data_IF_448176567942
#
_entry.id   IF_448176567942
#
_cell.length_a   1.000
_cell.length_b   1.000
_cell.length_c   1.000
_cell.angle_alpha   90.00
_cell.angle_beta   90.00
_cell.angle_gamma   90.00
#
_symmetry.space_group_name_H-M   'P 1'
#
loop_
_entity.id
_entity.type
_entity.pdbx_description
1 polymer ?
#
# COMPACT_ATOMS: atom_id res chain seq x y z
N UNK A 1 49.76 -43.09 34.29
CA UNK A 1 50.40 -44.46 34.63
C UNK A 1 48.97 -45.28 35.20
N UNK A 2 48.74 -46.37 33.98
CA UNK A 2 49.20 -47.74 33.95
C UNK A 2 47.39 -48.08 34.68
N UNK A 3 46.34 -48.50 34.25
CA UNK A 3 46.73 -50.54 32.79
C UNK A 3 45.67 -51.26 34.33
N UNK A 4 44.95 -51.94 33.29
CA UNK A 4 44.72 -53.05 33.04
C UNK A 4 43.88 -54.25 34.02
N UNK A 5 43.32 -54.73 33.35
CA UNK A 5 42.42 -55.57 32.36
C UNK A 5 42.11 -56.90 32.41
N UNK A 6 40.63 -57.33 31.91
CA UNK A 6 40.82 -58.86 31.30
C UNK A 6 39.70 -59.75 32.44
N UNK A 7 39.10 -60.56 32.15
CA UNK A 7 38.69 -61.61 31.03
C UNK A 7 37.60 -62.02 30.85
N UNK A 8 37.09 -62.70 29.52
CA UNK A 8 36.73 -63.96 29.55
C UNK A 8 35.53 -63.77 28.63
N UNK A 9 34.53 -64.39 28.18
CA UNK A 9 34.59 -65.15 26.99
C UNK A 9 33.79 -65.77 26.14
N UNK A 10 33.42 -66.46 24.97
CA UNK A 10 32.80 -67.30 23.69
C UNK A 10 31.60 -67.04 24.10
N UNK A 11 30.77 -67.02 22.82
CA UNK A 11 30.44 -67.63 21.37
C UNK A 11 28.99 -68.86 21.78
N UNK A 12 28.65 -68.60 21.07
CA UNK A 12 28.07 -69.51 20.13
C UNK A 12 27.00 -68.95 18.92
N UNK A 13 27.44 -70.09 17.90
CA UNK A 13 27.07 -69.67 16.28
C UNK A 13 26.08 -70.29 16.25
N UNK A 14 24.76 -70.42 15.53
CA UNK A 14 23.95 -71.60 14.46
C UNK A 14 23.75 -70.35 13.04
N UNK A 15 24.62 -70.85 12.29
CA UNK A 15 24.22 -71.28 10.61
C UNK A 15 23.12 -72.48 10.68
N UNK A 16 22.17 -71.87 9.88
CA UNK A 16 21.84 -72.86 8.99
C UNK A 16 21.60 -72.39 7.75
N UNK A 17 21.72 -73.02 6.08
CA UNK A 17 21.71 -71.93 4.68
C UNK A 17 20.36 -72.43 4.07
N UNK A 18 20.76 -71.65 3.21
CA UNK A 18 19.79 -71.67 1.99
C UNK A 18 18.82 -72.29 1.60
N UNK A 19 17.97 -72.05 1.03
CA UNK A 19 17.09 -72.12 -0.07
C UNK A 19 17.13 -70.72 -1.12
N UNK A 20 17.74 -71.08 -2.39
CA UNK A 20 17.29 -69.81 -3.59
C UNK A 20 16.11 -70.36 -4.29
N UNK A 21 15.56 -69.53 -4.64
CA UNK A 21 14.86 -69.08 -6.44
C UNK A 21 14.05 -68.75 -6.27
N UNK A 22 14.13 -67.78 -7.38
CA UNK A 22 13.01 -66.84 -7.65
C UNK A 22 13.00 -65.30 -7.47
N UNK A 23 13.70 -64.21 -8.31
CA UNK A 23 13.75 -63.02 -7.94
C UNK A 23 12.14 -62.58 -8.54
N UNK A 24 11.65 -61.50 -8.13
CA UNK A 24 10.42 -60.56 -8.12
C UNK A 24 11.34 -59.22 -8.16
N UNK A 25 11.95 -58.52 -8.04
CA UNK A 25 12.68 -57.02 -7.81
C UNK A 25 12.20 -56.78 -9.11
N UNK A 26 11.58 -56.69 -10.55
CA UNK A 26 11.56 -56.43 -11.80
C UNK A 26 10.16 -56.50 -12.23
N UNK A 27 8.88 -56.15 -11.33
CA UNK A 27 7.58 -55.93 -11.74
C UNK A 27 6.83 -54.92 -10.67
N UNK A 28 7.67 -53.41 -11.02
CA UNK A 28 6.61 -52.22 -10.06
C UNK A 28 7.07 -51.15 -11.61
N UNK A 29 6.74 -50.79 -12.13
CA UNK A 29 6.91 -49.75 -13.39
C UNK A 29 6.91 -48.42 -12.27
N UNK A 30 8.01 -47.82 -12.02
CA UNK A 30 8.16 -46.72 -11.11
C UNK A 30 7.25 -46.12 -11.85
N UNK A 31 6.53 -45.48 -11.14
CA UNK A 31 5.37 -44.63 -11.35
C UNK A 31 5.61 -43.16 -12.13
N UNK A 32 6.24 -43.44 -13.54
CA UNK A 32 6.78 -42.27 -13.99
C UNK A 32 6.15 -41.38 -13.65
N UNK A 33 6.34 -40.04 -13.67
CA UNK A 33 5.73 -38.61 -13.19
C UNK A 33 5.66 -38.23 -14.54
N UNK A 34 4.56 -38.36 -14.75
CA UNK A 34 3.82 -38.11 -16.24
C UNK A 34 3.27 -36.87 -15.64
N UNK A 35 3.79 -35.87 -16.10
CA UNK A 35 3.54 -34.28 -16.39
C UNK A 35 3.03 -34.59 -17.10
N UNK A 36 1.52 -34.00 -17.30
CA UNK A 36 0.88 -33.77 -18.06
C UNK A 36 1.40 -32.55 -18.97
N UNK A 37 2.29 -33.24 -20.68
CA UNK A 37 2.26 -31.88 -21.38
C UNK A 37 0.93 -31.11 -22.07
N UNK A 38 1.06 -30.35 -20.79
CA UNK A 38 0.21 -29.22 -21.33
C UNK A 38 0.07 -28.54 -22.35
N UNK A 39 -0.84 -28.64 -23.12
CA UNK A 39 -0.34 -28.27 -24.60
C UNK A 39 0.34 -26.53 -24.13
N UNK A 40 1.18 -25.63 -25.21
CA UNK A 40 1.42 -24.38 -25.16
C UNK A 40 0.14 -23.48 -24.70
N UNK A 41 -1.02 -23.81 -25.47
CA UNK A 41 -1.98 -23.01 -25.11
C UNK A 41 -2.66 -22.81 -23.97
N UNK A 42 -2.60 -24.19 -23.01
CA UNK A 42 -3.30 -24.17 -22.18
C UNK A 42 -2.95 -23.76 -21.23
N UNK A 43 -1.44 -23.49 -20.85
CA UNK A 43 -0.26 -22.45 -20.03
C UNK A 43 -0.67 -21.32 -20.62
N UNK A 44 -0.85 -20.97 -21.94
CA UNK A 44 -1.18 -19.41 -22.25
C UNK A 44 -2.52 -19.36 -21.26
N UNK A 45 -3.71 -20.07 -21.32
CA UNK A 45 -5.02 -20.08 -21.43
C UNK A 45 -4.90 -19.83 -19.79
N UNK A 46 -4.51 -20.63 -19.36
CA UNK A 46 -4.65 -20.93 -17.17
C UNK A 46 -3.72 -19.31 -16.63
N UNK A 47 -3.08 -19.06 -17.71
CA UNK A 47 -1.38 -18.04 -17.00
C UNK A 47 -2.79 -16.50 -17.40
N UNK A 48 -3.13 -16.59 -18.55
CA UNK A 48 -3.91 -15.81 -18.83
C UNK A 48 -5.44 -15.25 -17.97
N UNK A 49 -5.82 -16.55 -17.83
CA UNK A 49 -7.28 -16.64 -16.66
C UNK A 49 -7.08 -16.33 -15.09
N UNK A 50 -5.29 -16.20 -14.81
CA UNK A 50 -4.90 -16.54 -13.59
C UNK A 50 -4.45 -14.40 -13.88
N UNK A 51 -3.94 -14.22 -14.44
CA UNK A 51 -3.65 -12.74 -14.53
C UNK A 51 -5.08 -11.54 -14.71
N UNK A 52 -5.86 -12.30 -15.31
CA UNK A 52 -7.05 -11.15 -15.41
C UNK A 52 -8.07 -11.48 -14.21
N UNK A 53 -8.02 -12.24 -13.51
CA UNK A 53 -8.30 -12.68 -12.05
C UNK A 53 -7.84 -11.31 -11.19
N UNK A 54 -6.16 -11.60 -10.89
CA UNK A 54 -5.97 -10.92 -10.26
C UNK A 54 -5.53 -9.17 -10.39
N UNK A 55 -5.84 -8.95 -11.56
CA UNK A 55 -5.98 -7.79 -12.09
C UNK A 55 -7.77 -6.96 -11.81
N UNK A 56 -8.70 -8.04 -12.11
CA UNK A 56 -9.74 -7.85 -11.59
C UNK A 56 -10.08 -7.71 -10.43
N UNK A 57 -9.78 -8.38 -8.86
CA UNK A 57 -9.98 -8.93 -7.96
C UNK A 57 -9.28 -7.34 -7.34
N UNK A 58 -8.30 -6.41 -8.21
CA UNK A 58 -7.53 -5.38 -7.77
C UNK A 58 -8.43 -4.23 -7.85
N UNK A 59 -8.78 -4.54 -9.37
CA UNK A 59 -9.66 -2.84 -9.75
C UNK A 59 -11.49 -3.26 -9.38
N UNK A 60 -11.98 -4.00 -9.18
CA UNK A 60 -12.97 -4.48 -8.34
C UNK A 60 -13.17 -3.34 -7.42
N UNK A 61 -12.37 -2.96 -6.40
CA UNK A 61 -12.77 -2.39 -5.42
C UNK A 61 -12.38 -0.72 -5.42
N UNK A 62 -11.46 -0.57 -6.81
CA UNK A 62 -11.11 0.80 -7.19
C UNK A 62 -12.90 1.09 -7.95
N UNK A 63 -13.45 0.30 -8.59
CA UNK A 63 -14.70 0.69 -9.51
C UNK A 63 -15.44 0.35 -8.15
N UNK A 64 -15.63 -0.34 -7.40
CA UNK A 64 -16.79 -0.25 -6.38
C UNK A 64 -16.86 1.00 -6.06
N UNK A 65 -15.50 1.85 -5.40
CA UNK A 65 -15.53 3.08 -5.00
C UNK A 65 -15.97 4.13 -5.58
N UNK A 66 -15.17 3.72 -7.02
CA UNK A 66 -15.50 5.06 -8.16
C UNK A 66 -17.03 4.72 -8.35
N UNK A 67 -17.71 3.42 -8.27
CA UNK A 67 -19.65 3.52 -8.39
C UNK A 67 -20.05 4.27 -7.46
N UNK A 68 -19.72 3.99 -6.14
CA UNK A 68 -20.18 4.80 -4.50
C UNK A 68 -20.17 6.19 -5.31
N UNK A 69 -18.85 6.61 -5.49
CA UNK A 69 -18.48 8.51 -5.26
C UNK A 69 -19.52 8.43 -6.28
N UNK A 70 -19.45 8.02 -8.05
CA UNK A 70 -20.62 8.59 -8.83
C UNK A 70 -21.64 8.44 -8.65
N UNK A 71 -22.21 7.78 -8.14
CA UNK A 71 -23.80 7.52 -7.41
C UNK A 71 -24.23 8.39 -6.22
N UNK A 72 -23.21 8.76 -5.47
CA UNK A 72 -23.16 9.77 -4.40
C UNK A 72 -23.14 11.40 -5.56
N UNK A 73 -22.86 11.62 -6.13
CA UNK A 73 -22.37 12.82 -7.18
C UNK A 73 -23.95 12.93 -7.70
N UNK A 74 -24.69 12.10 -8.28
CA UNK A 74 -25.57 11.96 -9.54
C UNK A 74 -26.88 12.19 -8.54
N UNK A 75 -27.01 11.31 -7.00
CA UNK A 75 -27.56 11.61 -6.34
C UNK A 75 -27.99 13.14 -5.48
N UNK A 76 -26.61 13.51 -5.43
CA UNK A 76 -27.03 14.33 -4.66
C UNK A 76 -26.83 16.23 -5.48
N UNK A 77 -27.16 15.87 -6.87
CA UNK A 77 -26.39 16.59 -7.93
C UNK A 77 -26.09 17.60 -8.42
N UNK A 78 -24.37 17.30 -7.40
CA UNK A 78 -23.71 18.33 -7.07
C UNK A 78 -22.88 18.06 -8.86
N UNK A 79 -21.76 18.88 -9.24
CA UNK A 79 -21.23 19.05 -10.95
C UNK A 79 -21.80 19.00 -11.92
N UNK A 80 -23.09 19.79 -12.17
CA UNK A 80 -23.68 20.63 -13.38
C UNK A 80 -22.87 21.46 -13.96
N UNK A 81 -22.68 21.49 -15.50
CA UNK A 81 -22.24 22.20 -16.39
C UNK A 81 -20.74 22.58 -15.63
N UNK A 82 -20.02 23.77 -15.82
CA UNK A 82 -18.84 24.36 -15.91
C UNK A 82 -17.78 23.82 -14.55
N UNK A 83 -18.79 23.52 -13.45
CA UNK A 83 -18.73 22.86 -11.98
C UNK A 83 -18.11 21.79 -11.99
N UNK A 84 -18.37 20.74 -12.96
CA UNK A 84 -17.80 19.56 -13.26
C UNK A 84 -16.22 19.32 -13.07
N UNK A 85 -15.53 20.29 -14.01
CA UNK A 85 -14.20 20.14 -13.59
C UNK A 85 -13.67 20.85 -12.22
N UNK A 86 -13.74 21.71 -11.74
CA UNK A 86 -13.47 21.86 -10.21
C UNK A 86 -13.77 21.07 -9.00
N UNK A 87 -15.15 20.22 -9.61
CA UNK A 87 -15.46 18.90 -8.71
C UNK A 87 -14.79 17.80 -8.95
N UNK A 88 -14.16 17.75 -9.96
CA UNK A 88 -13.56 16.27 -10.38
C UNK A 88 -12.35 16.72 -9.63
N UNK A 89 -11.59 17.48 -10.18
CA UNK A 89 -10.68 17.77 -9.12
C UNK A 89 -10.18 17.27 -7.60
N UNK A 90 -11.36 17.77 -6.85
CA UNK A 90 -11.92 17.84 -5.43
C UNK A 90 -11.69 16.00 -5.15
N UNK A 91 -12.51 15.55 -5.79
CA UNK A 91 -13.00 14.24 -5.50
C UNK A 91 -11.87 13.13 -6.16
N UNK A 92 -11.00 13.03 -7.05
CA UNK A 92 -10.14 12.58 -7.63
C UNK A 92 -9.36 13.10 -6.44
N UNK A 93 -8.48 14.01 -6.31
CA UNK A 93 -7.22 14.51 -5.42
C UNK A 93 -7.71 13.94 -4.03
N UNK A 94 -8.96 14.08 -3.47
CA UNK A 94 -9.02 13.66 -1.91
C UNK A 94 -9.44 12.18 -2.06
N UNK A 95 -9.87 11.77 -3.08
CA UNK A 95 -9.91 9.91 -3.22
C UNK A 95 -9.09 9.36 -3.08
N UNK A 96 -7.63 10.03 -3.66
CA UNK A 96 -5.81 9.81 -3.82
C UNK A 96 -5.86 9.50 -2.20
N UNK A 97 -6.41 10.66 -1.36
CA UNK A 97 -5.43 10.62 0.31
C UNK A 97 -6.72 9.92 0.91
N UNK A 98 -7.83 9.46 0.80
CA UNK A 98 -8.54 8.68 0.81
C UNK A 98 -7.97 7.38 0.94
N UNK A 99 -7.70 7.11 -0.56
CA UNK A 99 -6.73 5.56 -0.80
C UNK A 99 -5.30 5.14 -0.06
N UNK A 100 -4.54 6.15 0.04
CA UNK A 100 -3.39 6.36 0.94
C UNK A 100 -3.85 5.59 2.23
N UNK A 101 -4.86 6.90 2.90
CA UNK A 101 -5.12 6.63 4.53
C UNK A 101 -5.51 4.72 4.38
N UNK A 102 -6.29 4.68 3.47
CA UNK A 102 -6.41 2.73 3.39
C UNK A 102 -5.12 2.09 3.21
N UNK A 103 -4.07 2.46 2.32
CA UNK A 103 -2.99 1.76 1.84
C UNK A 103 -2.16 1.65 3.51
N UNK A 104 -1.91 2.83 3.78
CA UNK A 104 -0.96 3.31 5.52
C UNK A 104 -1.59 1.90 6.32
N UNK A 105 -2.96 1.93 6.85
CA UNK A 105 -3.45 0.93 7.55
C UNK A 105 -3.44 -0.51 6.98
N UNK A 106 -3.62 -0.98 6.11
CA UNK A 106 -3.71 -2.06 5.48
C UNK A 106 -2.00 -3.11 5.50
N UNK A 107 -1.05 -1.51 5.67
CA UNK A 107 0.58 -1.67 5.94
C UNK A 107 0.89 -2.21 6.78
N UNK A 108 -0.27 -1.31 7.85
CA UNK A 108 -0.23 -1.80 9.66
C UNK A 108 -0.58 -3.08 9.77
N UNK A 109 -1.81 -4.02 9.22
CA UNK A 109 -2.35 -4.33 9.20
C UNK A 109 -1.65 -6.22 8.67
N UNK A 110 -0.51 -5.43 7.48
CA UNK A 110 0.10 -6.12 6.85
C UNK A 110 -0.44 -6.98 5.48
N UNK A 111 -1.08 -6.10 4.72
CA UNK A 111 -1.44 -6.80 3.78
C UNK A 111 -0.57 -6.74 2.47
N UNK A 112 0.22 -6.01 2.63
CA UNK A 112 1.04 -5.90 1.57
C UNK A 112 2.57 -6.44 2.38
N UNK A 113 2.70 -7.10 2.79
CA UNK A 113 3.94 -8.09 3.77
C UNK A 113 4.29 -8.88 2.39
N UNK A 114 3.85 -9.58 1.00
CA UNK A 114 3.97 -10.65 0.05
C UNK A 114 5.15 -9.61 -1.19
N UNK A 115 4.57 -8.54 -1.06
CA UNK A 115 5.72 -7.39 -1.90
C UNK A 115 6.55 -6.08 -1.28
N UNK A 116 6.84 -7.21 -0.12
CA UNK A 116 7.33 -6.57 1.03
C UNK A 116 7.27 -4.67 1.36
N UNK A 117 5.85 -4.26 0.72
CA UNK A 117 5.79 -3.20 1.18
C UNK A 117 5.36 -2.66 3.13
N UNK A 118 5.12 -3.77 3.62
CA UNK A 118 4.94 -3.61 4.60
C UNK A 118 5.86 -2.40 5.35
N UNK A 119 7.11 -2.69 4.99
CA UNK A 119 8.19 -2.06 5.79
C UNK A 119 9.73 -2.24 4.89
N UNK A 120 9.60 -2.23 3.83
CA UNK A 120 10.31 -2.57 2.76
C UNK A 120 11.66 -3.44 3.06
N UNK A 121 10.58 -4.46 3.58
CA UNK A 121 11.41 -5.87 4.18
C UNK A 121 11.33 -6.67 2.68
N UNK A 122 12.22 -7.10 1.72
CA UNK A 122 12.17 -8.08 0.79
C UNK A 122 11.62 -9.83 1.50
N UNK A 123 10.51 -10.34 1.36
CA UNK A 123 10.70 -11.58 1.77
C UNK A 123 11.70 -12.65 1.30
N UNK A 124 12.43 -13.59 2.15
CA UNK A 124 13.46 -14.54 2.04
C UNK A 124 12.46 -15.56 0.71
N UNK A 125 13.58 -15.78 0.07
CA UNK A 125 13.34 -17.05 -1.50
C UNK A 125 12.76 -16.29 -2.11
N UNK A 126 12.41 -15.07 -2.26
CA UNK A 126 11.53 -14.31 -3.62
C UNK A 126 12.61 -13.24 -4.04
N UNK A 127 13.30 -13.59 -5.41
CA UNK A 127 14.01 -12.28 -5.89
C UNK A 127 12.95 -11.32 -6.69
N UNK A 128 11.95 -10.21 -5.87
CA UNK A 128 11.12 -9.65 -6.68
C UNK A 128 11.98 -8.20 -6.88
N UNK A 129 11.95 -7.64 -7.79
CA UNK A 129 12.87 -6.31 -8.13
C UNK A 129 11.59 -5.21 -8.40
N UNK A 130 10.87 -5.11 -7.07
CA UNK A 130 10.30 -4.85 -6.65
C UNK A 130 10.48 -3.72 -6.02
N UNK A 131 9.74 -1.84 -6.42
CA UNK A 131 10.57 -0.88 -5.93
C UNK A 131 10.20 -0.92 -4.53
N UNK A 132 10.79 0.11 -3.73
CA UNK A 132 10.12 0.66 -2.29
C UNK A 132 8.75 1.32 -2.38
N UNK A 133 7.93 1.33 -1.39
CA UNK A 133 7.20 1.75 -1.03
C UNK A 133 6.57 3.37 -1.46
N UNK A 134 7.87 3.99 -0.89
CA UNK A 134 8.38 5.34 -0.84
C UNK A 134 8.93 5.98 -1.97
N UNK A 135 9.22 4.73 -2.86
CA UNK A 135 9.61 5.42 -4.28
C UNK A 135 8.31 5.09 -5.13
N UNK A 136 7.08 4.35 -4.89
CA UNK A 136 5.80 4.68 -5.53
C UNK A 136 5.21 6.28 -5.40
N UNK A 137 4.99 6.11 -3.71
CA UNK A 137 4.52 7.15 -2.84
C UNK A 137 5.25 8.49 -3.70
N UNK A 138 6.71 8.71 -3.90
CA UNK A 138 7.28 9.77 -4.41
C UNK A 138 7.46 10.17 -5.78
N UNK A 139 7.02 8.84 -6.82
CA UNK A 139 6.70 8.92 -8.43
C UNK A 139 5.05 9.42 -8.29
N UNK A 140 4.47 8.95 -7.35
CA UNK A 140 3.09 9.60 -7.63
C UNK A 140 2.59 10.87 -7.72
N UNK A 141 3.31 11.61 -6.24
CA UNK A 141 3.27 13.13 -6.21
C UNK A 141 4.25 13.79 -7.31
N UNK A 142 5.57 13.36 -7.68
CA UNK A 142 5.91 13.61 -9.02
C UNK A 142 5.05 13.54 -10.17
N UNK A 143 4.61 12.30 -10.83
CA UNK A 143 3.38 11.84 -11.84
C UNK A 143 2.01 13.58 -11.39
N UNK A 144 1.79 13.89 -10.13
CA UNK A 144 0.73 14.53 -9.79
C UNK A 144 1.13 15.81 -10.65
N UNK A 145 2.16 16.53 -9.48
CA UNK A 145 3.30 17.67 -10.34
C UNK A 145 3.42 17.90 -11.48
N UNK A 146 3.69 16.88 -12.54
CA UNK A 146 4.42 16.93 -13.46
C UNK A 146 3.14 17.09 -14.60
N UNK A 147 2.08 16.50 -14.32
CA UNK A 147 0.89 16.86 -14.83
C UNK A 147 -0.30 17.56 -14.62
N UNK A 148 -0.25 18.22 -13.62
CA UNK A 148 -1.06 19.15 -12.85
C UNK A 148 -1.11 20.60 -13.51
N UNK A 149 0.37 20.92 -13.77
CA UNK A 149 1.06 21.99 -14.11
C UNK A 149 0.09 22.39 -15.16
N UNK A 150 -0.11 21.73 -16.41
CA UNK A 150 -1.01 22.06 -17.57
C UNK A 150 -2.28 21.71 -17.28
N UNK A 151 -2.95 21.47 -15.96
CA UNK A 151 -4.22 21.11 -16.32
C UNK A 151 -5.17 21.99 -15.24
N UNK A 152 -4.55 23.09 -14.55
CA UNK A 152 -5.02 23.98 -13.65
C UNK A 152 -5.56 25.18 -14.14
N UNK A 153 -5.07 25.48 -15.72
CA UNK A 153 -5.71 26.90 -16.52
C UNK A 153 -6.74 26.02 -17.09
N UNK A 154 -7.35 24.50 -17.46
CA UNK A 154 -7.94 24.62 -17.74
C UNK A 154 -10.06 24.90 -18.08
N UNK A 155 -9.94 25.24 -16.59
CA UNK A 155 -11.15 26.12 -16.00
C UNK A 155 -11.61 27.05 -16.66
N UNK A 156 -10.45 27.90 -17.29
CA UNK A 156 -10.47 29.51 -17.79
C UNK A 156 -9.86 29.41 -19.00
N UNK A 157 -9.79 28.30 -19.75
CA UNK A 157 -9.03 28.25 -21.28
C UNK A 157 -9.17 29.19 -22.07
N UNK A 158 -8.40 30.50 -22.24
CA UNK A 158 -8.57 31.31 -23.18
C UNK A 158 -8.50 32.80 -22.16
N UNK A 159 -8.53 32.50 -21.10
CA UNK A 159 -9.00 33.96 -19.95
C UNK A 159 -7.89 34.53 -19.53
N UNK A 160 -7.43 35.66 -18.82
CA UNK A 160 -6.80 35.92 -18.00
C UNK A 160 -6.73 34.94 -16.81
N UNK A 161 -4.93 34.56 -16.50
CA UNK A 161 -4.24 34.57 -15.37
C UNK A 161 -4.72 35.05 -13.89
N UNK A 162 -5.39 34.47 -13.03
CA UNK A 162 -5.61 34.61 -11.46
C UNK A 162 -4.77 34.74 -10.83
N UNK A 163 -4.96 35.32 -9.64
CA UNK A 163 -3.83 34.66 -8.22
C UNK A 163 -3.89 33.46 -7.64
N UNK A 164 -5.20 33.10 -7.98
CA UNK A 164 -5.50 31.38 -7.52
C UNK A 164 -4.71 30.13 -8.57
N UNK A 165 -4.68 30.75 -9.87
CA UNK A 165 -3.66 30.09 -10.32
C UNK A 165 -2.45 30.20 -10.24
N UNK A 166 -1.58 31.11 -10.19
CA UNK A 166 -0.09 30.92 -9.49
C UNK A 166 -0.01 30.24 -8.16
N UNK A 167 -1.46 30.67 -7.39
CA UNK A 167 -1.05 29.76 -6.30
C UNK A 167 -0.84 28.15 -6.37
N UNK A 168 -1.98 27.52 -7.09
CA UNK A 168 -1.89 25.73 -7.76
C UNK A 168 -0.81 25.99 -8.76
N UNK A 169 -0.13 26.83 -9.20
CA UNK A 169 1.15 26.17 -10.10
C UNK A 169 2.48 26.18 -9.13
N UNK A 170 2.58 26.80 -8.45
CA UNK A 170 3.02 27.33 -7.05
C UNK A 170 2.88 25.33 -6.02
N UNK A 171 1.80 24.99 -6.10
CA UNK A 171 1.83 23.85 -5.42
C UNK A 171 2.14 22.54 -6.07
N UNK A 172 2.04 22.70 -7.56
CA UNK A 172 2.20 21.99 -9.07
C UNK A 172 3.74 21.35 -8.48
N UNK A 173 4.79 22.63 -8.43
CA UNK A 173 5.87 22.81 -8.80
C UNK A 173 6.75 22.07 -7.34
N UNK A 174 6.21 22.96 -6.61
CA UNK A 174 6.38 21.62 -4.83
C UNK A 174 6.44 20.39 -5.28
N UNK A 175 5.03 19.87 -5.75
CA UNK A 175 4.79 18.41 -6.13
C UNK A 175 5.56 17.72 -7.19
N UNK A 176 6.12 18.44 -8.28
CA UNK A 176 7.37 17.76 -8.94
C UNK A 176 8.69 17.77 -8.52
N UNK A 177 8.93 18.75 -8.08
CA UNK A 177 10.67 18.20 -7.22
C UNK A 177 10.45 17.79 -6.21
N UNK A 178 9.54 17.63 -5.39
CA UNK A 178 9.01 16.98 -4.01
C UNK A 178 9.23 15.53 -4.55
N UNK A 179 8.38 15.28 -5.79
CA UNK A 179 8.32 13.56 -5.84
C UNK A 179 9.79 13.22 -6.63
N UNK A 180 10.47 13.95 -7.66
CA UNK A 180 11.64 13.68 -8.30
C UNK A 180 12.81 13.74 -7.09
N UNK A 181 13.15 14.39 -6.11
CA UNK A 181 14.11 14.41 -5.11
C UNK A 181 13.54 12.93 -4.00
N UNK A 182 11.99 12.89 -3.84
CA UNK A 182 12.35 11.31 -3.15
C UNK A 182 12.59 10.48 -4.45
N UNK A 183 11.72 10.45 -5.36
CA UNK A 183 12.37 9.32 -6.43
C UNK A 183 14.28 8.94 -6.25
N UNK A 184 15.10 10.19 -6.48
CA UNK A 184 16.47 10.17 -6.52
C UNK A 184 16.82 9.90 -5.07
N UNK A 185 16.70 9.88 -4.02
CA UNK A 185 16.71 9.30 -2.95
C UNK A 185 16.40 7.96 -2.60
N UNK A 186 15.35 7.51 -3.29
CA UNK A 186 15.12 5.97 -3.29
C UNK A 186 16.13 5.22 -4.50
N UNK A 187 16.99 5.91 -5.38
CA UNK A 187 17.21 5.48 -6.74
C UNK A 187 18.69 4.70 -6.25
N UNK A 188 18.82 3.02 -6.35
CA UNK A 188 20.26 2.67 -5.81
C UNK A 188 21.17 3.08 -6.75
N UNK A 189 20.73 3.64 -8.05
CA UNK A 189 22.25 4.41 -9.12
C UNK A 189 22.34 5.14 -8.12
N UNK A 190 21.71 6.05 -7.85
CA UNK A 190 22.25 7.54 -7.46
C UNK A 190 23.11 7.06 -5.88
N UNK A 191 22.12 6.56 -4.82
CA UNK A 191 23.01 5.82 -3.89
C UNK A 191 24.26 5.38 -4.13
N UNK A 192 24.46 4.49 -5.20
CA UNK A 192 26.10 3.76 -5.37
C UNK A 192 26.76 4.98 -5.57
N UNK A 193 26.47 6.01 -6.77
CA UNK A 193 26.96 7.11 -6.94
C UNK A 193 27.59 7.94 -6.08
N UNK A 194 26.56 8.28 -5.43
CA UNK A 194 27.29 9.17 -4.00
C UNK A 194 27.87 8.53 -2.77
N UNK A 195 27.50 6.80 -2.44
CA UNK A 195 28.53 5.78 -1.45
C UNK A 195 29.49 5.39 -1.71
N UNK A 196 30.05 5.84 -2.95
CA UNK A 196 31.56 5.70 -3.36
C UNK A 196 32.73 6.73 -2.96
N UNK A 197 31.85 7.84 -2.13
CA UNK A 197 32.72 8.67 -1.09
C UNK A 197 33.15 8.18 0.50
N UNK A 198 31.85 7.15 0.75
CA UNK A 198 31.87 6.64 2.04
C UNK A 198 31.26 5.24 2.15
N UNK A 199 32.28 4.26 2.85
CA UNK A 199 32.06 3.09 2.68
C UNK A 199 31.00 2.69 3.67
N UNK A 200 29.67 3.24 3.61
CA UNK A 200 28.11 2.85 4.20
C UNK A 200 27.86 1.23 3.99
N UNK A 201 27.75 0.77 5.15
CA UNK A 201 26.69 -0.76 4.86
C UNK A 201 25.48 -0.09 4.23
N UNK A 202 25.00 -0.76 3.16
CA UNK A 202 23.58 -0.95 2.74
C UNK A 202 22.65 -0.82 3.29
N UNK A 203 22.01 0.34 3.47
CA UNK A 203 20.40 0.34 4.61
C UNK A 203 19.48 -0.68 3.63
N UNK A 204 19.22 -1.58 4.78
CA UNK A 204 17.69 -3.07 4.90
C UNK A 204 16.89 -2.18 4.25
N UNK A 205 16.50 -0.82 4.73
CA UNK A 205 14.99 -0.55 4.72
C UNK A 205 14.99 0.72 4.24
N UNK A 206 14.34 1.31 3.36
CA UNK A 206 13.98 2.77 3.07
C UNK A 206 12.72 3.38 4.07
N UNK A 207 13.91 4.68 4.48
CA UNK A 207 13.28 5.16 5.33
C UNK A 207 12.90 7.11 4.49
N UNK A 208 12.81 7.62 3.72
CA UNK A 208 12.49 8.54 2.82
C UNK A 208 11.17 9.68 3.41
N UNK A 209 12.57 11.02 4.50
CA UNK A 209 11.34 11.73 4.30
C UNK A 209 10.51 12.33 3.57
N UNK A 210 10.61 12.30 2.13
CA UNK A 210 10.46 13.53 1.19
C UNK A 210 8.90 13.10 1.07
N UNK A 211 8.10 12.40 0.96
CA UNK A 211 6.80 12.14 0.63
C UNK A 211 6.11 12.63 2.13
N UNK A 212 5.96 12.38 3.58
CA UNK A 212 5.47 13.09 4.28
C UNK A 212 5.64 14.36 4.52
N UNK A 213 6.95 15.16 4.09
CA UNK A 213 7.32 16.83 3.97
C UNK A 213 6.35 17.52 3.14
N UNK A 214 6.28 16.68 1.76
CA UNK A 214 5.56 17.11 0.56
C UNK A 214 4.09 17.21 0.88
N UNK A 215 3.17 16.08 1.37
CA UNK A 215 2.35 16.43 2.03
C UNK A 215 2.14 17.31 3.63
N UNK A 216 2.60 17.57 4.23
CA UNK A 216 2.70 18.41 5.54
C UNK A 216 3.11 19.98 4.71
N UNK A 217 3.55 20.03 3.98
CA UNK A 217 3.30 21.57 3.13
C UNK A 217 2.47 22.02 2.67
N UNK A 218 2.09 20.77 2.08
CA UNK A 218 0.35 20.62 1.49
C UNK A 218 -0.38 20.91 2.49
N UNK A 219 -0.41 20.38 3.82
CA UNK A 219 -1.73 20.62 4.18
C UNK A 219 -1.60 21.99 5.07
N UNK A 220 -0.11 22.41 5.54
CA UNK A 220 -0.47 23.79 6.07
C UNK A 220 -0.50 24.95 4.92
N UNK A 221 0.06 25.10 3.57
CA UNK A 221 -0.61 25.48 2.63
C UNK A 221 -2.72 25.42 2.38
N UNK A 222 -2.95 24.53 2.19
CA UNK A 222 -4.25 24.97 2.15
C UNK A 222 -4.69 25.18 4.00
N UNK A 223 -4.54 25.06 5.01
CA UNK A 223 -4.94 24.79 5.91
C UNK A 223 -5.23 26.59 5.99
N UNK A 224 -4.47 27.17 5.97
CA UNK A 224 -4.75 28.66 5.88
C UNK A 224 -4.90 29.17 4.26
N UNK A 225 -5.95 28.60 3.41
CA UNK A 225 -6.57 28.59 2.38
C UNK A 225 -7.64 29.33 2.24
N UNK A 226 -7.54 30.61 2.02
CA UNK A 226 -8.89 31.61 2.17
C UNK A 226 -10.04 30.69 1.06
N UNK A 227 -11.01 30.55 1.41
CA UNK A 227 -12.17 30.47 0.18
C UNK A 227 -13.77 30.99 0.19
N UNK A 228 -14.13 31.62 -1.03
CA UNK A 228 -15.08 32.40 -1.16
C UNK A 228 -16.42 31.97 0.14
N UNK A 229 -16.47 31.15 1.02
CA UNK A 229 -17.36 31.11 2.01
C UNK A 229 -16.77 30.50 3.63
N UNK A 230 -16.97 31.28 4.47
CA UNK A 230 -16.65 30.64 5.59
C UNK A 230 -16.41 28.92 5.88
N UNK A 231 -17.59 28.70 5.01
CA UNK A 231 -17.55 27.18 5.50
C UNK A 231 -16.51 26.19 4.84
N UNK A 232 -16.51 26.48 3.62
CA UNK A 232 -15.32 26.16 2.89
C UNK A 232 -13.84 26.57 3.23
N UNK A 233 -14.06 27.76 3.87
CA UNK A 233 -12.49 28.42 4.32
C UNK A 233 -12.18 26.89 5.70
N UNK A 234 -13.24 27.06 6.70
CA UNK A 234 -13.29 25.99 7.76
C UNK A 234 -12.81 24.75 7.29
N UNK A 235 -13.68 24.14 6.28
CA UNK A 235 -13.50 22.63 5.64
C UNK A 235 -11.79 22.84 5.51
N UNK A 236 -11.61 23.31 4.55
CA UNK A 236 -9.71 23.72 4.27
C UNK A 236 -9.50 23.63 5.17
N UNK A 237 -9.52 24.48 6.30
CA UNK A 237 -8.31 24.13 7.46
C UNK A 237 -8.09 23.14 8.21
N UNK A 238 -10.05 22.05 8.20
CA UNK A 238 -9.85 21.39 8.86
C UNK A 238 -9.37 19.87 8.02
N UNK A 239 -9.22 19.52 6.77
CA UNK A 239 -8.94 18.40 6.21
C UNK A 239 -7.21 19.12 5.93
N UNK A 240 -6.42 20.37 6.38
CA UNK A 240 -4.93 20.75 5.94
C UNK A 240 -4.50 20.61 7.27
N UNK A 241 -5.44 20.41 8.08
CA UNK A 241 -4.46 20.52 9.59
C UNK A 241 -4.41 18.74 9.79
N UNK A 242 -6.12 17.99 9.15
CA UNK A 242 -5.51 16.38 9.28
C UNK A 242 -3.97 15.92 8.61
N UNK A 243 -3.75 16.50 7.03
CA UNK A 243 -2.96 16.12 6.14
C UNK A 243 -1.44 16.59 7.32
N UNK A 244 -1.40 17.72 7.88
CA UNK A 244 -0.13 17.88 8.75
C UNK A 244 -0.09 16.80 9.76
N UNK A 245 -1.02 16.74 10.45
CA UNK A 245 -0.96 15.71 11.51
C UNK A 245 -0.20 14.21 10.85
N UNK A 246 -1.36 13.94 9.51
CA UNK A 246 -0.87 12.70 8.87
C UNK A 246 0.61 12.45 8.87
N UNK A 247 1.14 13.93 8.42
CA UNK A 247 2.87 13.71 7.68
C UNK A 247 3.44 13.51 8.90
N UNK A 248 3.02 14.24 9.85
CA UNK A 248 3.78 14.00 11.60
C UNK A 248 3.60 13.18 12.08
N UNK A 249 3.01 12.37 12.19
CA UNK A 249 2.72 10.97 12.97
C UNK A 249 3.78 9.74 11.98
N UNK A 250 3.82 10.07 10.43
CA UNK A 250 4.32 9.69 9.58
C UNK A 250 5.87 9.40 9.66
N UNK A 251 6.30 10.48 9.45
CA UNK A 251 7.85 11.25 10.15
C UNK A 251 7.98 10.58 11.54
N UNK A 252 7.28 10.38 12.35
CA UNK A 252 7.92 9.66 13.58
C UNK A 252 7.88 8.38 13.98
N UNK A 253 6.83 7.88 12.63
CA UNK A 253 6.57 6.37 12.00
C UNK A 253 8.03 6.02 11.84
N UNK A 254 8.76 6.61 10.71
CA UNK A 254 9.87 6.92 10.12
C UNK A 254 11.30 6.81 11.27
N UNK A 255 11.15 7.90 12.22
CA UNK A 255 12.30 8.25 13.26
C UNK A 255 12.22 6.85 13.57
N UNK A 256 11.14 5.79 14.56
CA UNK A 256 10.70 5.02 15.00
C UNK A 256 11.43 3.87 14.84
N UNK A 257 11.29 3.56 13.55
CA UNK A 257 11.59 2.60 12.25
C UNK A 257 13.44 2.49 12.65
N UNK A 258 13.72 3.82 12.58
CA UNK A 258 15.16 3.70 12.10
C UNK A 258 15.89 3.85 13.91
N UNK A 259 15.31 3.44 14.83
CA UNK A 259 15.87 3.03 15.84
C UNK A 259 14.97 1.88 16.41
N UNK A 260 14.30 1.14 15.74
CA UNK A 260 13.78 -0.19 16.03
C UNK A 260 13.32 -0.92 14.43
N UNK A 261 14.58 -1.24 13.73
CA UNK A 261 14.14 -1.74 12.27
C UNK A 261 13.48 -2.97 12.53
N UNK A 262 12.44 -2.59 11.49
CA UNK A 262 11.41 -3.86 11.15
C UNK A 262 11.74 -5.33 10.94
N UNK A 263 11.19 -5.99 11.32
CA UNK A 263 11.55 -7.76 11.09
C UNK A 263 10.68 -8.23 9.74
N UNK A 264 10.60 -9.27 9.37
CA UNK A 264 9.90 -9.97 8.28
C UNK A 264 8.48 -9.90 8.69
N UNK A 265 7.85 -9.90 10.13
CA UNK A 265 6.72 -9.77 10.07
C UNK A 265 6.48 -8.18 10.48
N UNK A 266 5.14 -7.61 9.75
CA UNK A 266 4.68 -6.56 10.23
C UNK A 266 4.93 -5.95 11.48
N UNK A 267 5.49 -4.70 11.67
CA UNK A 267 5.98 -3.51 12.86
C UNK A 267 4.66 -3.26 12.75
N UNK A 268 3.37 -2.61 14.15
CA UNK A 268 2.73 -2.36 14.24
C UNK A 268 2.77 -0.93 14.70
N UNK A 269 3.58 0.27 14.29
CA UNK A 269 3.71 1.54 14.69
C UNK A 269 2.23 1.84 15.11
N UNK A 270 2.03 2.29 16.46
CA UNK A 270 0.78 3.09 16.91
C UNK A 270 0.81 4.19 15.75
N UNK A 271 1.50 5.29 15.52
CA UNK A 271 2.04 6.08 15.19
C UNK A 271 1.04 6.17 13.70
N UNK A 272 1.14 4.95 13.14
CA UNK A 272 0.87 5.11 12.23
C UNK A 272 -0.49 4.29 11.55
N UNK A 273 -1.55 3.99 12.62
CA UNK A 273 -2.86 3.98 12.34
C UNK A 273 -3.60 5.35 12.94
N UNK A 274 -2.69 6.84 13.32
CA UNK A 274 -3.04 7.90 13.48
C UNK A 274 -2.63 8.54 11.70
N UNK A 275 -2.06 8.31 11.61
CA UNK A 275 -1.25 8.53 9.58
C UNK A 275 -2.78 8.18 9.26
N UNK A 276 -3.20 6.71 8.87
CA UNK A 276 -4.30 6.28 8.05
C UNK A 276 -6.01 6.81 8.30
N UNK A 277 -6.14 7.19 9.68
CA UNK A 277 -7.16 7.82 10.28
C UNK A 277 -6.91 9.35 9.57
N UNK A 278 -6.01 10.17 9.60
CA UNK A 278 -6.31 11.24 9.34
C UNK A 278 -5.72 11.61 7.70
N UNK A 279 -5.51 11.04 6.99
CA UNK A 279 -5.52 10.93 5.43
C UNK A 279 -7.01 10.13 5.40
N UNK A 280 -7.41 9.29 5.87
CA UNK A 280 -8.91 8.76 5.24
C UNK A 280 -9.54 10.15 5.69
N UNK A 281 -10.10 10.66 7.04
CA UNK A 281 -10.65 11.58 7.59
C UNK A 281 -10.65 12.79 6.03
N UNK A 282 -9.29 13.40 6.18
CA UNK A 282 -8.85 14.79 5.51
C UNK A 282 -8.72 14.25 4.27
N UNK A 283 -9.15 12.94 3.61
CA UNK A 283 -9.49 12.97 1.96
C UNK A 283 -10.64 12.65 1.55
N UNK A 284 -11.63 12.47 2.22
CA UNK A 284 -12.91 12.45 2.38
C UNK A 284 -13.76 14.08 2.63
N UNK A 285 -13.12 14.84 3.49
CA UNK A 285 -13.49 15.86 3.77
C UNK A 285 -12.73 17.26 2.25
N UNK A 286 -12.05 16.89 2.34
CA UNK A 286 -11.53 17.52 0.91
C UNK A 286 -12.20 16.83 -0.24
N UNK A 287 -12.77 15.48 -0.83
CA UNK A 287 -13.93 15.68 -1.42
C UNK A 287 -15.25 16.36 -1.41
N UNK A 288 -15.24 16.54 0.09
CA UNK A 288 -16.32 17.38 0.15
C UNK A 288 -16.31 18.74 0.04
N UNK A 289 -15.11 19.05 0.16
CA UNK A 289 -14.74 21.05 -0.03
C UNK A 289 -14.95 21.79 -1.18
N UNK A 290 -15.43 21.23 -2.17
CA UNK A 290 -15.77 21.36 -3.74
C UNK A 290 -16.87 22.79 -3.26
N UNK A 291 -17.03 23.97 -4.45
CA UNK A 291 -17.92 24.58 -4.75
C UNK A 291 -19.37 24.28 -4.49
N UNK A 292 -19.66 23.16 -5.46
CA UNK A 292 -21.25 22.16 -5.15
C UNK A 292 -21.36 21.85 -3.87
N UNK A 293 -20.40 21.24 -3.24
CA UNK A 293 -20.29 20.15 -2.21
C UNK A 293 -20.85 21.17 -1.25
N UNK A 294 -19.76 22.29 -0.58
CA UNK A 294 -20.58 22.79 0.39
C UNK A 294 -21.42 24.04 -0.19
N UNK A 295 -22.12 24.69 -0.90
CA UNK A 295 -23.50 25.00 -1.36
C UNK A 295 -24.50 23.84 -0.70
N UNK A 296 -24.26 22.75 -1.21
CA UNK A 296 -24.95 21.48 -0.51
C UNK A 296 -25.31 21.48 0.82
N UNK A 297 -23.84 21.41 1.53
CA UNK A 297 -23.66 21.32 2.85
C UNK A 297 -24.56 23.01 3.94
N UNK A 298 -24.54 24.32 2.54
CA UNK A 298 -25.00 25.65 3.41
C UNK A 298 -26.35 25.31 3.15
N UNK A 299 -27.04 24.80 2.28
CA UNK A 299 -28.42 24.78 1.89
C UNK A 299 -29.25 23.77 2.78
N UNK A 300 -28.52 22.73 3.56
CA UNK A 300 -28.98 21.79 3.93
C UNK A 300 -28.65 22.53 5.72
N UNK A 301 -27.94 23.32 5.85
CA UNK A 301 -27.43 23.77 7.15
C UNK A 301 -26.57 23.15 7.66
N UNK A 302 -25.92 22.57 7.42
CA UNK A 302 -24.79 21.77 7.80
C UNK A 302 -23.77 22.22 8.20
N UNK A 303 -23.25 22.68 9.30
CA UNK A 303 -21.99 23.11 9.70
C UNK A 303 -20.57 22.38 9.81
N UNK A 304 -19.50 23.22 9.45
CA UNK A 304 -18.10 22.19 9.45
C UNK A 304 -17.88 21.05 10.89
N UNK A 305 -18.23 21.54 11.80
CA UNK A 305 -17.94 20.48 12.74
C UNK A 305 -18.98 19.13 12.89
N UNK A 306 -20.58 19.13 12.21
CA UNK A 306 -21.38 18.22 11.68
C UNK A 306 -20.14 17.41 10.78
N UNK A 307 -20.02 18.06 9.64
CA UNK A 307 -19.58 17.48 8.69
C UNK A 307 -17.95 16.64 8.73
N UNK A 308 -16.97 17.67 9.56
CA UNK A 308 -15.92 16.64 10.39
C UNK A 308 -16.09 15.60 11.37
N UNK A 309 -17.01 15.46 11.85
CA UNK A 309 -17.60 14.57 13.27
C UNK A 309 -18.07 13.67 12.55
N UNK A 310 -19.29 13.65 11.35
CA UNK A 310 -19.25 12.53 10.74
C UNK A 310 -18.48 11.79 9.53
N UNK A 311 -17.70 12.41 9.06
CA UNK A 311 -16.11 12.25 8.37
C UNK A 311 -15.60 11.47 8.80
N UNK A 312 -15.18 11.98 10.02
CA UNK A 312 -14.16 11.41 11.33
C UNK A 312 -14.90 9.86 11.50
N UNK A 313 -16.03 9.79 11.97
CA UNK A 313 -17.05 8.48 12.30
C UNK A 313 -17.20 7.36 11.00
N UNK A 314 -17.27 8.34 10.22
CA UNK A 314 -17.41 6.82 8.50
C UNK A 314 -16.03 6.33 8.68
N UNK A 315 -15.00 7.52 8.88
CA UNK A 315 -13.14 6.78 8.82
C UNK A 315 -13.00 5.68 9.63
N UNK A 316 -13.27 6.08 10.82
CA UNK A 316 -13.23 4.99 11.99
C UNK A 316 -13.91 3.91 11.68
N UNK A 317 -14.78 3.96 11.06
CA UNK A 317 -15.90 2.54 10.76
C UNK A 317 -15.36 1.83 9.70
N UNK A 318 -14.97 2.76 8.61
CA UNK A 318 -14.25 2.18 7.42
C UNK A 318 -13.02 1.51 7.51
N UNK A 319 -12.04 1.99 8.83
CA UNK A 319 -10.84 1.29 9.04
C UNK A 319 -10.91 -0.10 9.84
N UNK A 320 -12.14 0.42 10.89
CA UNK A 320 -12.15 -0.77 11.45
C UNK A 320 -12.82 -1.91 10.83
N UNK A 321 -13.48 -1.68 10.02
CA UNK A 321 -14.06 -2.78 8.72
C UNK A 321 -12.60 -3.32 8.30
N UNK A 322 -11.96 -2.51 7.47
CA UNK A 322 -10.86 -3.04 7.11
C UNK A 322 -10.18 -4.11 7.86
N UNK A 323 -9.99 -4.17 9.01
CA UNK A 323 -9.60 -4.72 10.48
C UNK A 323 -9.76 -5.79 10.31
N UNK A 324 -11.64 -6.11 10.38
CA UNK A 324 -12.43 -7.38 10.81
C UNK A 324 -12.58 -8.26 9.11
N UNK A 325 -12.15 -7.42 8.04
CA UNK A 325 -11.75 -8.32 6.75
C UNK A 325 -10.45 -9.14 6.89
N UNK A 326 -9.59 -8.64 7.24
CA UNK A 326 -8.15 -8.99 7.42
C UNK A 326 -8.09 -10.01 8.66
N UNK A 327 -8.47 -9.66 9.42
CA UNK A 327 -9.17 -10.75 10.29
C UNK A 327 -9.46 -12.29 10.14
N UNK A 328 -10.72 -11.91 9.56
CA UNK A 328 -11.38 -13.10 8.52
C UNK A 328 -10.46 -13.82 8.01
N UNK A 329 -9.94 -12.94 6.92
CA UNK A 329 -9.05 -13.99 5.76
C UNK A 329 -8.02 -14.75 6.73
N UNK A 330 -7.02 -13.93 7.88
CA UNK A 330 -6.35 -14.64 8.63
C UNK A 330 -6.59 -15.56 9.29
N UNK A 331 -8.25 -15.58 9.51
CA UNK A 331 -8.50 -16.94 10.64
C UNK A 331 -8.54 -17.87 9.44
N UNK A 332 -9.26 -17.54 8.23
CA UNK A 332 -9.47 -18.46 7.12
C UNK A 332 -8.09 -19.53 6.91
N UNK A 333 -6.87 -18.04 6.94
CA UNK A 333 -5.45 -19.17 6.06
C UNK A 333 -5.58 -19.86 7.10
N UNK A 334 -5.59 -19.62 8.52
CA UNK A 334 -4.91 -20.81 9.93
C UNK A 334 -6.02 -22.35 9.67
N UNK A 335 -7.15 -21.83 9.40
CA UNK A 335 -7.69 -23.37 8.95
C UNK A 335 -7.81 -23.93 7.10
N UNK A 336 -7.10 -23.39 6.91
CA UNK A 336 -7.10 -24.02 5.20
C UNK A 336 -6.16 -24.99 5.53
N UNK A 337 -6.43 -26.47 5.76
CA UNK A 337 -5.08 -27.23 5.29
C UNK A 337 -3.79 -27.06 4.41
N UNK A 338 -2.80 -27.00 4.88
CA UNK A 338 -1.81 -26.60 3.86
C UNK A 338 -2.00 -27.41 2.84
N UNK A 339 -2.49 -27.67 1.64
CA UNK A 339 -2.80 -28.90 1.02
C UNK A 339 -0.78 -28.43 0.34
N UNK A 340 -0.51 -29.53 0.99
CA UNK A 340 0.83 -30.43 0.74
C UNK A 340 0.29 -30.73 -0.75
N UNK A 341 0.73 -30.22 -1.66
CA UNK A 341 0.82 -31.75 -2.86
C UNK A 341 1.82 -32.66 -2.83
N UNK A 342 1.53 -33.73 -3.54
CA UNK A 342 2.28 -35.06 -3.75
C UNK A 342 3.51 -35.29 -2.90
N UNK A 343 3.89 -34.25 -3.25
CA UNK A 343 5.55 -33.97 -3.32
C UNK A 343 6.60 -33.76 -1.73
N UNK A 344 5.77 -33.37 -0.71
CA UNK A 344 6.51 -33.78 0.81
C UNK A 344 5.85 -34.69 1.62
N UNK A 345 6.66 -35.67 1.72
CA UNK A 345 6.42 -37.08 2.91
C UNK A 345 6.76 -36.49 4.33
N UNK A 346 5.41 -36.35 5.14
CA UNK A 346 5.42 -36.39 6.69
C UNK A 346 7.12 -36.43 7.20
N UNK A 347 7.62 -35.04 7.31
CA UNK A 347 8.91 -35.84 8.52
C UNK A 347 7.92 -35.56 9.72
N UNK A 348 8.17 -36.83 10.35
CA UNK A 348 7.89 -37.25 11.96
C UNK A 348 8.87 -36.75 12.52
#
# INVERSE_FOLDING_TARGET
>A
MQRIAEDSENSDDYAESDDTLLGTDDILPSAAKVRPETSRVCRWASQSIRLTRLVLDRLLLLLGFAACVSGFVVFSGNFRNLEVYGGLSHWIKGGVFFWCGLLAHGRWIGAFADFGWAWNIKPKGKATRTPSLEFFESFFIWLYGASNVFLEHLSNWGGEWSATDFEHISITLLFFGGGLLGMLVESDGVRRMLDNALRSPPRKVSLNPIPPLTIMLLGLMMSSHHQQTELGTKLHSQWGLLFCGAAIFRLITLISLHHKPPSHQPSRPMTELVVAFCLTTGGILFMMSGRDSIAGLASSKIMAMTAFTATAGLSAVILSWEVVVFAIKGWAQKREPQWIGPDKPFSK
#
